data_IF_603069596857
#
_entry.id   IF_603069596857
#
_cell.length_a   1.000
_cell.length_b   1.000
_cell.length_c   1.000
_cell.angle_alpha   90.00
_cell.angle_beta   90.00
_cell.angle_gamma   90.00
#
_symmetry.space_group_name_H-M   'P 1'
#
loop_
_entity.id
_entity.type
_entity.pdbx_description
1 polymer ?
#
# COMPACT_ATOMS: atom_id res chain seq x y z
N UNK A 1 -9.63 -12.36 14.08
CA UNK A 1 -9.70 -12.47 15.32
C UNK A 1 -10.46 -12.21 16.67
N UNK A 2 -9.99 -12.76 17.96
CA UNK A 2 -11.70 -13.04 18.38
C UNK A 2 -11.16 -12.55 19.40
N UNK A 3 -11.55 -11.35 19.94
CA UNK A 3 -11.12 -10.62 21.05
C UNK A 3 -11.26 -11.36 22.43
N UNK A 4 -12.43 -12.19 22.79
CA UNK A 4 -12.54 -13.12 23.75
C UNK A 4 -11.05 -13.79 24.30
N UNK A 5 -10.48 -14.94 23.21
CA UNK A 5 -9.60 -15.38 22.85
C UNK A 5 -8.80 -15.11 22.42
N UNK A 6 -8.65 -14.07 22.11
CA UNK A 6 -7.09 -13.23 21.50
C UNK A 6 -6.41 -14.29 20.24
N UNK A 7 -7.25 -15.03 19.63
CA UNK A 7 -7.06 -15.66 18.56
C UNK A 7 -7.01 -15.15 16.81
N UNK A 8 -6.24 -15.33 15.81
CA UNK A 8 -6.50 -14.87 14.21
C UNK A 8 -6.87 -16.34 14.03
N UNK A 9 -8.09 -15.95 12.61
CA UNK A 9 -8.08 -16.90 11.76
C UNK A 9 -7.29 -16.47 10.44
N UNK A 10 -6.77 -17.37 10.24
CA UNK A 10 -5.68 -17.23 8.96
C UNK A 10 -6.81 -17.96 8.07
N UNK A 11 -6.84 -17.45 6.69
CA UNK A 11 -7.16 -18.20 5.21
C UNK A 11 -6.12 -18.19 4.84
N UNK A 12 -6.48 -19.74 3.94
CA UNK A 12 -5.03 -20.29 3.01
C UNK A 12 -6.07 -19.10 1.90
N UNK A 13 -5.26 -18.60 0.93
CA UNK A 13 -5.86 -18.82 -0.53
C UNK A 13 -5.37 -19.42 -0.99
N UNK A 14 -6.14 -20.59 -1.78
CA UNK A 14 -5.59 -21.85 -2.54
C UNK A 14 -6.30 -21.11 -4.09
N UNK A 15 -4.98 -21.66 -5.11
CA UNK A 15 -5.37 -21.29 -6.41
C UNK A 15 -6.47 -22.60 -6.57
N UNK A 16 -7.76 -21.83 -7.28
CA UNK A 16 -8.93 -23.24 -7.98
C UNK A 16 -8.33 -23.73 -8.57
N UNK A 17 -7.38 -24.05 -9.57
CA UNK A 17 -6.79 -24.82 -10.65
C UNK A 17 -5.85 -25.87 -9.62
N UNK A 18 -4.89 -25.48 -9.18
CA UNK A 18 -3.87 -26.20 -8.76
C UNK A 18 -3.93 -26.80 -7.23
N UNK A 19 -5.18 -25.77 -6.39
CA UNK A 19 -5.45 -26.48 -4.94
C UNK A 19 -4.30 -26.02 -4.26
N UNK A 20 -2.73 -25.40 -4.99
CA UNK A 20 -2.07 -25.23 -4.39
C UNK A 20 -2.44 -23.36 -3.26
N UNK A 21 -1.79 -23.46 -1.96
CA UNK A 21 -1.80 -22.48 -1.35
C UNK A 21 -0.60 -21.12 -1.89
N UNK A 22 -1.50 -20.45 -1.96
CA UNK A 22 -0.61 -18.74 -2.54
C UNK A 22 -0.01 -18.39 -1.31
N UNK A 23 1.22 -18.40 -1.01
CA UNK A 23 1.85 -18.06 -0.26
C UNK A 23 2.66 -16.65 -0.37
N UNK A 24 2.36 -15.90 -1.65
CA UNK A 24 2.94 -14.54 -2.00
C UNK A 24 2.20 -13.98 -2.18
N UNK A 25 1.35 -12.93 -1.28
CA UNK A 25 0.46 -11.84 -1.69
C UNK A 25 1.67 -10.67 -1.52
N UNK A 26 0.72 -10.01 -2.38
CA UNK A 26 1.97 -9.09 -2.34
C UNK A 26 1.02 -7.27 -2.29
N UNK A 27 -0.04 -7.37 -2.08
CA UNK A 27 -1.38 -6.27 -2.01
C UNK A 27 -2.95 -6.59 -2.19
N UNK A 28 -3.74 -5.75 -1.43
CA UNK A 28 -5.02 -6.18 -1.50
C UNK A 28 -5.49 -4.66 -1.71
N UNK A 29 -6.75 -4.56 -1.66
CA UNK A 29 -7.67 -3.56 -1.64
C UNK A 29 -9.07 -3.65 -1.46
N UNK A 30 -9.76 -2.76 -0.97
CA UNK A 30 -11.40 -2.88 -1.21
C UNK A 30 -11.89 -2.10 -2.04
N UNK A 31 -12.94 -2.69 -2.87
CA UNK A 31 -14.05 -1.99 -3.80
C UNK A 31 -14.74 -1.37 -3.02
N UNK A 32 -15.88 -0.38 -3.99
CA UNK A 32 -16.96 0.35 -3.33
C UNK A 32 -17.89 -0.80 -3.05
N UNK A 33 -17.79 -2.05 -3.29
CA UNK A 33 -19.05 -2.67 -3.28
C UNK A 33 -18.85 -3.39 -1.79
N UNK A 34 -17.59 -3.37 -1.22
CA UNK A 34 -16.93 -4.12 0.22
C UNK A 34 -15.95 -5.14 -0.08
N UNK A 35 -15.80 -5.69 -1.18
CA UNK A 35 -15.32 -7.12 -1.46
C UNK A 35 -13.92 -6.61 -1.14
N UNK A 36 -12.99 -7.71 -0.87
CA UNK A 36 -11.97 -7.83 -0.79
C UNK A 36 -11.33 -8.23 -2.03
N UNK A 37 -10.64 -7.82 -2.73
CA UNK A 37 -9.61 -8.30 -3.83
C UNK A 37 -7.82 -8.20 -3.12
N UNK A 38 -7.22 -9.35 -3.77
CA UNK A 38 -5.84 -9.93 -3.44
C UNK A 38 -5.13 -10.00 -4.76
N UNK A 39 -4.09 -9.32 -4.86
CA UNK A 39 -2.79 -9.87 -5.72
C UNK A 39 -1.69 -10.52 -5.28
N UNK A 40 -1.30 -11.45 -6.09
CA UNK A 40 -0.14 -12.39 -6.26
C UNK A 40 0.70 -12.18 -6.60
N UNK A 41 1.86 -13.13 -6.89
CA UNK A 41 2.98 -12.71 -7.30
C UNK A 41 3.00 -13.61 -9.07
N UNK A 42 1.84 -13.59 -9.59
CA UNK A 42 2.01 -13.83 -11.54
C UNK A 42 0.69 -13.39 -11.48
N UNK A 43 0.01 -12.03 -11.35
CA UNK A 43 -1.08 -11.04 -11.97
C UNK A 43 -2.11 -12.15 -11.80
N UNK A 44 -2.28 -12.69 -10.67
CA UNK A 44 -3.26 -13.37 -9.62
C UNK A 44 -4.14 -12.81 -9.37
N UNK A 45 -5.49 -12.31 -9.50
CA UNK A 45 -6.34 -11.83 -8.51
C UNK A 45 -7.58 -12.37 -7.95
N UNK A 46 -7.63 -12.30 -6.74
CA UNK A 46 -8.46 -12.99 -5.99
C UNK A 46 -9.51 -12.15 -5.56
N UNK A 47 -10.40 -12.79 -5.70
CA UNK A 47 -11.89 -11.86 -4.96
C UNK A 47 -12.40 -12.93 -3.72
N UNK A 48 -12.33 -12.39 -2.54
CA UNK A 48 -12.67 -12.77 -1.11
C UNK A 48 -14.15 -12.64 -0.68
N UNK A 49 -15.06 -13.71 -1.29
CA UNK A 49 -16.24 -13.93 -0.49
C UNK A 49 -16.55 -14.04 1.01
N UNK A 50 -16.99 -12.96 1.57
CA UNK A 50 -17.05 -12.96 2.95
C UNK A 50 -18.05 -14.11 3.14
N UNK A 51 -18.62 -13.88 2.66
CA UNK A 51 -20.18 -14.89 2.43
C UNK A 51 -20.20 -16.18 2.48
N UNK A 52 -19.10 -16.83 2.22
CA UNK A 52 -18.77 -18.00 1.92
C UNK A 52 -17.37 -18.54 2.40
N UNK A 53 -16.59 -17.35 2.76
CA UNK A 53 -15.03 -17.96 3.05
C UNK A 53 -14.23 -18.46 1.88
N UNK A 54 -14.67 -18.00 0.74
CA UNK A 54 -14.16 -18.54 -0.24
C UNK A 54 -13.25 -17.35 -1.33
N UNK A 55 -12.14 -17.89 -2.27
CA UNK A 55 -11.39 -17.21 -3.14
C UNK A 55 -12.06 -17.46 -4.53
N UNK A 56 -12.32 -16.76 -5.23
CA UNK A 56 -12.24 -16.25 -6.74
C UNK A 56 -11.19 -16.14 -7.78
N UNK A 57 -10.59 -17.21 -7.91
CA UNK A 57 -9.39 -16.64 -8.99
C UNK A 57 -9.75 -16.51 -10.51
N UNK A 58 -9.13 -14.96 -10.29
CA UNK A 58 -9.27 -14.35 -12.19
C UNK A 58 -7.84 -14.26 -12.91
N UNK A 59 -7.46 -14.54 -13.42
CA UNK A 59 -6.05 -14.77 -14.53
C UNK A 59 -6.43 -14.07 -15.63
N UNK A 60 -5.34 -13.76 -16.32
CA UNK A 60 -5.54 -13.36 -17.81
C UNK A 60 -4.93 -14.31 -18.72
N UNK A 61 -5.58 -15.09 -19.50
CA UNK A 61 -4.99 -15.64 -20.56
C UNK A 61 -4.05 -16.12 -20.94
N UNK A 62 -2.97 -14.73 -21.20
CA UNK A 62 -1.41 -14.95 -21.15
C UNK A 62 -0.62 -14.13 -19.62
N UNK A 63 -0.82 -15.32 -18.52
CA UNK A 63 -0.20 -14.77 -17.04
C UNK A 63 0.83 -14.03 -17.21
N UNK A 64 1.62 -14.64 -18.00
CA UNK A 64 3.81 -13.88 -18.05
C UNK A 64 3.71 -12.49 -18.48
N UNK A 65 2.44 -12.06 -19.56
CA UNK A 65 2.70 -10.98 -20.35
C UNK A 65 2.14 -9.33 -19.01
N UNK A 66 1.71 -9.77 -17.67
CA UNK A 66 1.64 -9.27 -16.87
C UNK A 66 2.24 -8.84 -16.21
N UNK A 67 3.24 -10.22 -15.60
CA UNK A 67 3.92 -9.98 -13.98
C UNK A 67 3.25 -9.67 -13.14
N UNK A 68 4.47 -9.19 -11.72
CA UNK A 68 3.85 -9.18 -10.39
C UNK A 68 3.41 -7.67 -10.40
N UNK A 69 2.11 -8.13 -9.65
CA UNK A 69 1.28 -6.69 -9.33
C UNK A 69 1.61 -6.36 -7.72
N UNK A 70 2.22 -4.87 -7.92
CA UNK A 70 2.70 -4.64 -6.49
C UNK A 70 1.54 -3.83 -6.09
N UNK A 71 1.04 -3.35 -6.55
CA UNK A 71 -0.45 -1.71 -5.78
C UNK A 71 -1.76 -2.37 -6.92
N UNK A 72 -2.84 -2.11 -6.06
CA UNK A 72 -3.67 -1.93 -6.51
C UNK A 72 -4.94 -1.33 -6.24
N UNK A 73 -6.11 -0.58 -7.07
CA UNK A 73 -6.62 0.19 -6.30
C UNK A 73 -8.15 0.31 -6.97
N UNK A 74 -9.29 0.09 -6.55
CA UNK A 74 -10.34 0.20 -7.02
C UNK A 74 -10.83 1.98 -8.23
N UNK A 75 -9.50 1.77 -9.62
CA UNK A 75 -10.06 3.46 -10.20
C UNK A 75 -11.70 3.73 -10.56
N UNK A 76 -12.13 2.88 -11.25
CA UNK A 76 -13.96 3.21 -11.26
C UNK A 76 -14.62 2.16 -10.15
N UNK A 77 -15.69 2.48 -10.03
CA UNK A 77 -16.85 1.21 -9.57
C UNK A 77 -16.48 0.15 -10.79
N UNK A 78 -16.10 -1.06 -10.06
CA UNK A 78 -16.06 -2.15 -11.24
C UNK A 78 -15.07 -2.03 -11.74
N UNK A 79 -13.56 -1.38 -12.16
CA UNK A 79 -12.48 -1.29 -12.70
C UNK A 79 -11.69 -1.30 -11.22
N UNK A 80 -11.15 -2.32 -11.30
CA UNK A 80 -9.73 -2.62 -10.27
C UNK A 80 -8.40 -2.22 -11.60
N UNK A 81 -7.82 -1.15 -10.90
CA UNK A 81 -6.32 -1.10 -11.70
C UNK A 81 -5.16 -1.49 -10.55
N UNK A 82 -4.73 -2.44 -11.93
CA UNK A 82 -2.70 -2.93 -10.99
C UNK A 82 -2.25 -2.25 -11.46
N UNK A 83 -1.17 -1.99 -10.49
CA UNK A 83 -0.11 -1.51 -11.11
C UNK A 83 1.17 -2.82 -10.83
N UNK A 84 1.37 -3.13 -12.31
CA UNK A 84 2.52 -4.41 -12.16
C UNK A 84 4.18 -3.98 -12.96
N UNK A 85 4.76 -5.21 -13.08
CA UNK A 85 6.07 -5.02 -13.47
C UNK A 85 6.03 -4.74 -14.83
N UNK A 86 5.05 -5.03 -15.61
CA UNK A 86 4.89 -4.72 -17.03
C UNK A 86 4.40 -3.21 -17.46
N UNK A 87 3.33 -2.68 -16.60
CA UNK A 87 2.98 -1.64 -17.08
C UNK A 87 1.71 -1.59 -15.86
N UNK A 88 0.78 -0.72 -16.35
CA UNK A 88 -0.64 -0.73 -15.80
C UNK A 88 -1.53 -1.88 -16.18
N UNK A 89 -2.52 -2.33 -15.52
CA UNK A 89 -3.30 -2.86 -16.23
C UNK A 89 -5.02 -2.83 -15.53
N UNK A 90 -5.91 -2.68 -15.89
CA UNK A 90 -7.71 -2.28 -15.72
C UNK A 90 -7.99 -4.07 -15.81
N UNK A 91 -8.59 -4.52 -14.41
CA UNK A 91 -9.05 -5.44 -14.33
C UNK A 91 -10.46 -5.26 -14.68
N UNK A 92 -11.95 -5.95 -15.06
CA UNK A 92 -13.29 -5.24 -14.88
C UNK A 92 -13.59 -6.55 -14.53
N UNK A 93 -14.61 -6.30 -13.44
CA UNK A 93 -14.74 -7.26 -12.43
C UNK A 93 -16.63 -7.92 -12.65
N UNK A 94 -17.08 -7.21 -13.66
CA UNK A 94 -18.22 -7.72 -14.36
C UNK A 94 -17.73 -9.20 -15.38
N UNK A 95 -16.97 -8.33 -16.17
CA UNK A 95 -16.50 -9.84 -17.82
C UNK A 95 -15.77 -10.44 -16.81
N UNK A 96 -14.82 -9.88 -16.19
CA UNK A 96 -13.42 -10.57 -15.62
C UNK A 96 -12.72 -10.79 -16.88
N UNK A 97 -12.17 -9.32 -17.39
CA UNK A 97 -10.97 -8.90 -18.45
C UNK A 97 -10.17 -8.30 -17.82
N UNK A 98 -8.82 -8.66 -18.10
CA UNK A 98 -7.65 -7.91 -18.15
C UNK A 98 -7.43 -7.09 -19.44
N UNK A 99 -6.83 -5.86 -19.06
CA UNK A 99 -6.68 -4.89 -20.32
C UNK A 99 -5.22 -4.04 -20.09
N UNK A 100 -4.66 -4.16 -20.52
CA UNK A 100 -3.29 -3.10 -20.35
C UNK A 100 -4.07 -1.53 -20.79
N UNK A 101 -3.49 -1.15 -19.95
CA UNK A 101 -3.84 0.70 -20.13
C UNK A 101 -2.78 1.19 -20.88
N UNK A 102 -2.87 0.37 -22.81
CA UNK A 102 -1.98 0.93 -23.48
C UNK A 102 -1.62 2.66 -23.37
N UNK A 103 -1.15 3.29 -23.67
CA UNK A 103 -0.47 4.26 -23.86
C UNK A 103 -0.40 4.79 -25.10
N UNK A 104 -1.77 4.44 -25.98
CA UNK A 104 -1.80 4.42 -27.21
C UNK A 104 -0.82 5.85 -27.98
N UNK A 105 -0.26 5.22 -28.97
CA UNK A 105 0.80 5.34 -30.13
C UNK A 105 0.97 7.02 -29.87
N UNK A 106 2.14 7.41 -30.28
CA UNK A 106 2.44 8.70 -30.83
C UNK A 106 3.05 9.81 -30.02
N UNK A 107 2.24 10.19 -28.88
CA UNK A 107 2.90 11.41 -28.53
C UNK A 107 3.99 11.09 -27.24
N UNK A 108 4.92 11.91 -26.93
CA UNK A 108 6.31 11.43 -25.91
C UNK A 108 4.94 11.94 -24.42
N UNK A 109 4.08 12.94 -24.62
CA UNK A 109 3.23 13.31 -23.30
C UNK A 109 2.47 12.77 -22.86
N UNK A 110 2.27 11.35 -23.24
CA UNK A 110 0.69 10.11 -22.72
C UNK A 110 1.25 8.89 -22.46
N UNK A 111 2.70 8.82 -22.57
CA UNK A 111 3.70 7.21 -22.00
C UNK A 111 3.84 7.15 -20.66
N UNK A 112 3.42 6.26 -19.61
CA UNK A 112 4.20 5.85 -18.35
C UNK A 112 6.01 6.20 -18.84
N UNK A 113 6.51 6.67 -17.76
CA UNK A 113 8.12 7.08 -18.20
C UNK A 113 8.93 5.98 -18.00
N UNK A 114 8.15 4.73 -17.20
CA UNK A 114 8.58 3.33 -16.74
C UNK A 114 7.72 2.19 -16.76
N UNK A 115 7.63 1.01 -17.01
CA UNK A 115 6.66 0.45 -17.31
C UNK A 115 6.65 -0.79 -15.73
N UNK A 116 7.75 -0.30 -14.74
CA UNK A 116 8.18 -1.23 -13.59
C UNK A 116 7.15 -0.07 -12.39
N UNK A 117 5.77 -0.59 -12.41
CA UNK A 117 4.70 0.03 -11.56
C UNK A 117 4.73 -0.50 -9.65
N UNK A 118 5.69 0.47 -9.10
CA UNK A 118 5.66 0.14 -8.16
C UNK A 118 4.51 0.28 -6.56
N UNK A 119 3.58 1.86 -7.08
CA UNK A 119 3.04 2.33 -6.20
C UNK A 119 1.93 2.95 -7.36
N UNK A 120 0.34 2.96 -6.78
CA UNK A 120 -0.75 3.64 -7.21
C UNK A 120 -1.36 4.01 -6.03
N UNK A 121 -2.24 5.58 -6.52
CA UNK A 121 -2.42 6.15 -5.29
C UNK A 121 -3.65 7.27 -5.86
N UNK A 122 -5.45 6.79 -5.68
CA UNK A 122 -6.22 7.87 -6.15
C UNK A 122 -6.68 8.62 -5.36
N UNK A 123 -6.59 9.99 -5.70
CA UNK A 123 -6.93 11.00 -4.96
C UNK A 123 -8.48 11.34 -4.95
N UNK A 124 -8.15 12.54 -4.00
CA UNK A 124 -10.04 12.69 -3.56
C UNK A 124 -10.75 13.14 -4.87
N UNK A 125 -9.86 14.01 -6.13
CA UNK A 125 -10.46 14.89 -7.15
C UNK A 125 -10.52 13.44 -8.51
N UNK A 126 -10.17 12.33 -8.15
CA UNK A 126 -10.18 11.01 -9.18
C UNK A 126 -9.08 10.81 -9.80
N UNK A 127 -7.89 11.46 -9.99
CA UNK A 127 -6.66 11.82 -10.54
C UNK A 127 -6.06 10.52 -9.75
N UNK A 128 -5.34 9.68 -10.26
CA UNK A 128 -4.69 8.85 -10.06
C UNK A 128 -2.94 8.83 -10.03
N UNK A 129 -2.35 8.62 -9.01
CA UNK A 129 -0.81 8.68 -9.07
C UNK A 129 -0.26 7.82 -9.15
N UNK A 130 0.99 7.40 -9.82
CA UNK A 130 1.59 6.47 -10.05
C UNK A 130 3.13 6.40 -9.55
N UNK A 131 3.76 5.82 -8.99
CA UNK A 131 4.89 5.71 -8.56
C UNK A 131 5.73 4.69 -9.55
N UNK A 132 6.92 4.65 -10.00
CA UNK A 132 7.57 3.19 -10.79
C UNK A 132 9.01 3.53 -10.55
N UNK A 133 9.36 2.05 -10.74
CA UNK A 133 10.89 1.78 -10.43
C UNK A 133 12.02 2.44 -10.87
N UNK A 134 11.92 3.11 -11.85
CA UNK A 134 13.26 3.90 -12.47
C UNK A 134 12.33 5.23 -13.00
N UNK A 135 11.07 5.29 -13.46
CA UNK A 135 10.93 6.68 -13.82
C UNK A 135 10.47 7.64 -13.05
N UNK A 136 10.51 7.76 -12.00
CA UNK A 136 9.98 8.83 -10.70
C UNK A 136 8.24 8.48 -10.70
N UNK A 137 7.53 9.53 -11.12
CA UNK A 137 6.04 9.63 -10.66
C UNK A 137 5.41 10.43 -11.89
N UNK A 138 4.23 9.63 -12.40
CA UNK A 138 3.05 9.90 -13.28
C UNK A 138 1.92 9.88 -12.24
N UNK A 139 1.32 11.02 -13.45
CA UNK A 139 -0.28 11.69 -12.73
C UNK A 139 -1.01 11.12 -14.17
N UNK A 140 -2.19 10.44 -14.03
CA UNK A 140 -3.49 10.15 -14.47
C UNK A 140 -4.59 11.15 -14.14
N UNK A 141 -4.59 12.24 -15.00
CA UNK A 141 -5.76 13.24 -14.73
C UNK A 141 -7.01 12.68 -14.85
N UNK A 142 -8.21 13.05 -14.20
CA UNK A 142 -9.81 12.30 -14.38
C UNK A 142 -10.31 13.43 -15.75
N UNK A 143 -9.49 14.38 -15.98
CA UNK A 143 -10.22 15.53 -16.66
C UNK A 143 -9.02 15.06 -17.89
N UNK A 144 -8.32 14.36 -18.53
CA UNK A 144 -7.55 13.92 -19.68
C UNK A 144 -7.39 12.39 -19.63
N UNK A 145 -7.20 11.98 -20.99
CA UNK A 145 -7.02 10.75 -20.91
C UNK A 145 -4.81 10.88 -20.66
N UNK A 146 -4.31 11.95 -20.44
CA UNK A 146 -2.84 11.95 -20.75
C UNK A 146 -2.07 12.18 -19.78
N UNK A 147 -1.17 11.29 -19.07
CA UNK A 147 -0.16 11.23 -17.98
C UNK A 147 0.55 12.41 -18.05
N UNK A 148 0.63 13.41 -17.01
CA UNK A 148 1.47 13.76 -16.51
C UNK A 148 3.00 13.49 -15.78
N UNK A 149 3.88 14.09 -16.91
CA UNK A 149 4.92 13.17 -16.00
C UNK A 149 5.57 14.34 -14.60
N UNK A 150 5.27 13.65 -13.65
CA UNK A 150 6.56 14.95 -12.38
C UNK A 150 7.66 14.49 -11.97
N UNK A 151 8.99 15.56 -12.47
CA UNK A 151 10.09 15.35 -12.50
C UNK A 151 9.90 15.33 -10.59
N UNK A 152 10.76 14.31 -10.03
CA UNK A 152 11.87 14.85 -8.82
C UNK A 152 12.67 15.69 -9.03
N UNK A 153 12.18 16.65 -8.08
CA UNK A 153 13.90 17.86 -7.56
C UNK A 153 14.71 16.80 -7.30
N UNK A 154 15.80 17.85 -7.17
CA UNK A 154 17.00 17.36 -6.49
C UNK A 154 16.86 16.66 -5.07
N UNK A 155 17.28 15.60 -4.46
CA UNK A 155 17.50 14.94 -3.14
C UNK A 155 16.39 14.24 -3.14
N UNK A 156 15.07 13.88 -4.15
CA UNK A 156 14.00 13.44 -4.25
C UNK A 156 14.81 12.47 -4.87
N UNK A 157 14.30 10.75 -4.28
CA UNK A 157 14.39 9.69 -4.86
C UNK A 157 13.64 8.78 -5.92
N UNK A 158 14.03 7.96 -6.55
CA UNK A 158 13.49 7.50 -8.04
C UNK A 158 12.80 6.79 -8.09
N UNK A 159 13.03 5.71 -7.01
CA UNK A 159 12.27 4.24 -6.35
C UNK A 159 11.27 4.98 -5.56
N UNK A 160 9.88 5.37 -6.35
CA UNK A 160 8.56 5.62 -5.64
C UNK A 160 7.92 4.26 -4.63
N UNK A 161 8.07 4.26 -3.43
CA UNK A 161 7.52 3.15 -2.77
C UNK A 161 5.83 3.30 -2.41
N UNK A 162 5.61 4.62 -1.85
CA UNK A 162 4.14 5.12 -1.08
C UNK A 162 4.06 6.43 -1.22
N UNK A 163 2.56 6.60 -1.03
CA UNK A 163 1.94 7.97 -1.81
C UNK A 163 0.88 8.12 -0.15
N UNK A 164 0.77 9.24 0.43
CA UNK A 164 -0.67 9.61 1.05
C UNK A 164 -0.83 11.23 0.94
N UNK A 165 -2.24 11.84 0.89
CA UNK A 165 -2.68 12.87 0.59
C UNK A 165 -3.07 13.37 1.91
N UNK A 166 -2.76 14.84 2.26
CA UNK A 166 -2.63 15.72 3.26
C UNK A 166 -3.71 16.68 3.38
N UNK A 167 -4.53 16.73 4.02
CA UNK A 167 -5.65 17.61 4.69
C UNK A 167 -5.74 18.88 4.03
N UNK A 168 -4.60 19.67 3.26
CA UNK A 168 -4.26 20.97 2.29
C UNK A 168 -4.17 20.35 1.04
N UNK A 169 -4.52 18.83 0.90
CA UNK A 169 -3.99 18.59 -0.52
C UNK A 169 -2.83 18.30 -1.42
N UNK A 170 -1.53 18.09 -0.29
CA UNK A 170 -0.31 18.09 -1.01
C UNK A 170 -0.37 16.85 -0.94
N UNK A 171 0.61 15.85 -1.61
CA UNK A 171 1.12 14.73 -1.56
C UNK A 171 2.03 14.17 -1.34
N UNK A 172 2.33 13.53 -0.05
CA UNK A 172 3.44 13.38 0.56
C UNK A 172 3.75 12.07 -0.11
N UNK A 173 5.22 11.94 0.00
CA UNK A 173 6.05 10.65 -1.23
C UNK A 173 7.34 9.99 -0.30
N UNK A 174 7.00 8.30 -0.46
CA UNK A 174 8.18 8.29 0.18
C UNK A 174 8.27 7.26 -0.63
N UNK A 175 10.02 7.23 -0.81
CA UNK A 175 10.59 6.65 -1.68
C UNK A 175 12.18 5.50 -1.09
N UNK A 176 12.29 4.28 -1.33
CA UNK A 176 13.68 3.83 -1.29
C UNK A 176 14.82 3.96 -1.50
N UNK A 177 14.77 5.14 -2.19
CA UNK A 177 16.80 5.65 -2.51
C UNK A 177 16.15 6.97 -2.53
N UNK A 178 15.49 7.93 -1.67
CA UNK A 178 15.48 9.47 -1.63
C UNK A 178 14.63 10.01 -0.03
N UNK A 179 14.23 8.93 0.74
CA UNK A 179 13.65 9.24 1.80
C UNK A 179 12.03 9.95 1.71
N UNK A 180 11.89 10.84 2.30
CA UNK A 180 10.45 11.80 2.34
C UNK A 180 10.60 12.88 1.69
N UNK A 181 9.67 12.88 0.68
CA UNK A 181 9.65 14.35 -0.08
C UNK A 181 7.86 15.04 -0.17
N UNK A 182 7.70 16.10 -0.19
CA UNK A 182 6.11 16.71 -0.29
C UNK A 182 6.39 17.14 -1.49
N UNK A 183 5.00 16.80 -2.11
CA UNK A 183 4.39 17.75 -3.15
C UNK A 183 3.29 18.37 -3.64
N UNK A 184 3.43 19.31 -4.11
CA UNK A 184 1.84 20.41 -4.08
C UNK A 184 1.46 20.78 -5.10
N UNK A 185 0.40 19.85 -5.45
CA UNK A 185 0.22 20.23 -6.85
C UNK A 185 -0.29 21.34 -7.81
N UNK A 186 -0.98 22.42 -6.53
CA UNK A 186 -1.23 23.91 -7.03
C UNK A 186 0.08 24.21 -7.32
N UNK A 187 1.34 24.46 -6.87
CA UNK A 187 2.05 25.28 -6.91
C UNK A 187 3.33 24.62 -8.49
N UNK A 188 3.02 22.74 -7.89
CA UNK A 188 4.02 22.09 -8.78
C UNK A 188 5.18 22.18 -7.76
N UNK A 189 5.31 22.52 -7.06
CA UNK A 189 6.51 22.46 -5.87
C UNK A 189 6.43 21.04 -5.14
N UNK A 190 8.08 20.02 -5.95
CA UNK A 190 8.37 19.12 -5.24
C UNK A 190 9.58 19.41 -4.26
N UNK A 191 9.64 19.01 -2.65
CA UNK A 191 10.61 19.02 -1.69
C UNK A 191 11.08 18.03 -1.27
N UNK A 192 12.02 17.61 -0.74
CA UNK A 192 12.58 17.09 -0.08
C UNK A 192 12.30 17.26 1.07
N UNK A 193 11.75 16.22 2.02
CA UNK A 193 11.51 16.29 3.63
C UNK A 193 12.87 16.09 4.63
N UNK A 194 13.44 16.11 5.43
CA UNK A 194 14.36 15.17 6.39
C UNK A 194 13.78 14.63 7.36
N UNK A 195 13.70 14.10 7.61
CA UNK A 195 13.01 12.68 8.86
C UNK A 195 14.31 12.70 9.07
N UNK A 196 15.03 12.15 9.47
CA UNK A 196 16.42 11.73 10.34
C UNK A 196 17.08 12.79 10.59
N UNK A 197 17.45 13.09 11.60
CA UNK A 197 18.39 14.06 11.92
C UNK A 197 20.02 14.12 11.58
N UNK A 198 20.51 13.03 11.20
CA UNK A 198 21.67 13.03 10.29
C UNK A 198 21.59 12.78 8.59
N UNK A 199 20.57 13.41 8.20
CA UNK A 199 20.09 14.39 6.56
C UNK A 199 20.73 12.61 5.91
N UNK A 200 20.10 11.42 6.23
CA UNK A 200 19.92 10.19 5.87
C UNK A 200 19.05 9.93 4.96
N UNK A 201 19.01 10.03 3.93
CA UNK A 201 17.86 9.17 2.77
C UNK A 201 17.63 7.81 3.88
N UNK A 202 15.74 7.61 4.17
CA UNK A 202 15.25 6.50 4.68
C UNK A 202 14.81 5.67 3.36
N UNK A 203 14.37 4.33 3.52
CA UNK A 203 13.89 3.75 3.03
C UNK A 203 12.83 3.28 3.51
N UNK A 204 11.48 4.41 2.34
CA UNK A 204 10.47 4.29 3.00
C UNK A 204 8.92 3.40 2.66
N UNK A 205 8.53 2.66 3.79
CA UNK A 205 7.61 1.74 2.93
C UNK A 205 6.04 1.69 3.36
N UNK A 206 6.37 2.45 4.12
CA UNK A 206 4.63 3.12 4.74
C UNK A 206 4.55 4.38 5.26
N UNK A 207 3.67 4.99 4.44
CA UNK A 207 3.05 6.21 4.51
C UNK A 207 1.12 6.68 5.22
N UNK A 208 0.89 7.15 6.18
CA UNK A 208 -0.35 7.02 6.59
C UNK A 208 -0.37 8.84 7.49
N UNK A 209 -1.54 8.91 6.93
CA UNK A 209 -2.16 10.32 7.85
C UNK A 209 -2.99 10.13 8.57
N UNK A 210 -2.78 10.84 9.92
CA UNK A 210 -3.90 10.20 10.66
C UNK A 210 -3.79 11.44 11.84
N UNK A 211 -5.38 11.93 12.38
CA UNK A 211 -5.34 13.35 12.39
C UNK A 211 -4.33 14.42 12.98
N UNK A 212 -3.48 14.75 12.06
CA UNK A 212 -2.54 16.10 11.64
C UNK A 212 -1.16 15.24 11.76
N UNK A 213 -1.22 14.16 12.05
CA UNK A 213 0.34 13.17 12.27
C UNK A 213 0.82 12.43 10.79
N UNK A 214 1.75 12.90 10.25
CA UNK A 214 2.19 11.79 9.53
C UNK A 214 3.07 10.73 9.95
N UNK A 215 2.28 9.48 9.76
CA UNK A 215 3.52 8.33 10.05
C UNK A 215 4.22 7.75 8.98
N UNK A 216 5.23 7.44 8.82
CA UNK A 216 6.40 6.93 7.82
C UNK A 216 6.95 5.78 8.54
N UNK A 217 6.47 4.68 7.96
CA UNK A 217 7.24 3.39 8.41
C UNK A 217 8.83 3.09 7.84
N UNK A 218 9.56 2.83 8.21
CA UNK A 218 11.00 2.54 7.21
C UNK A 218 11.73 0.83 6.69
N UNK A 219 12.42 0.53 6.35
CA UNK A 219 13.10 -0.17 5.99
C UNK A 219 14.80 -0.02 6.52
N UNK A 220 14.30 -0.82 8.09
CA UNK A 220 15.95 -0.75 8.88
C UNK A 220 16.01 0.40 9.99
N UNK A 221 14.91 1.36 9.67
CA UNK A 221 14.98 2.13 10.59
C UNK A 221 13.81 2.75 11.60
N UNK A 222 12.41 1.68 11.61
CA UNK A 222 11.56 1.76 12.48
C UNK A 222 10.60 2.67 12.20
N UNK A 223 10.16 3.45 12.87
CA UNK A 223 8.95 3.83 12.58
C UNK A 223 8.64 5.58 12.86
N UNK A 224 8.98 6.50 12.58
CA UNK A 224 8.52 7.99 12.87
C UNK A 224 7.02 8.28 12.46
N UNK A 225 7.10 9.25 13.64
CA UNK A 225 5.47 10.48 13.89
C UNK A 225 5.85 11.67 13.54
N UNK A 226 5.60 12.14 12.33
CA UNK A 226 5.88 14.04 12.28
C UNK A 226 4.10 14.86 12.26
N UNK A 227 4.43 15.76 13.05
CA UNK A 227 3.34 16.27 13.18
C UNK A 227 3.27 17.33 11.80
N UNK A 228 2.10 17.76 11.07
CA UNK A 228 1.87 18.08 9.97
C UNK A 228 2.35 19.57 10.01
N UNK A 229 1.65 20.52 11.09
CA UNK A 229 1.67 21.71 11.43
C UNK A 229 3.41 22.35 11.79
N UNK A 230 3.65 21.54 13.19
CA UNK A 230 5.17 21.91 13.33
C UNK A 230 6.13 21.39 12.99
N UNK A 231 6.04 20.01 12.16
CA UNK A 231 7.40 19.90 11.95
C UNK A 231 8.17 18.87 13.03
N UNK A 232 7.59 18.72 13.75
CA UNK A 232 7.92 17.77 15.27
C UNK A 232 7.76 16.38 15.35
N UNK A 233 8.86 15.77 15.15
CA UNK A 233 9.46 14.27 14.60
C UNK A 233 9.10 13.54 16.17
N UNK A 234 8.45 12.10 16.51
CA UNK A 234 9.02 11.22 17.13
C UNK A 234 9.44 10.19 16.60
N UNK A 235 10.65 9.57 17.19
CA UNK A 235 11.55 8.19 16.43
C UNK A 235 11.13 6.94 17.49
N UNK A 236 10.17 6.15 17.02
CA UNK A 236 10.25 4.82 17.32
C UNK A 236 10.82 3.72 17.20
N UNK A 237 11.65 2.90 18.02
CA UNK A 237 12.76 1.73 17.36
C UNK A 237 12.52 1.01 18.61
N UNK A 238 13.33 -0.10 19.11
CA UNK A 238 12.93 -1.50 19.61
C UNK A 238 13.26 -0.86 20.96
N UNK A 239 14.21 -0.16 21.08
CA UNK A 239 14.46 0.18 22.40
C UNK A 239 13.68 1.07 22.97
N UNK A 240 12.49 1.10 24.09
CA UNK A 240 12.23 2.11 24.61
C UNK A 240 11.13 2.36 24.08
N UNK A 241 10.15 1.86 22.99
CA UNK A 241 8.73 2.09 22.24
C UNK A 241 8.10 0.99 22.03
N UNK A 242 8.79 -0.35 22.18
CA UNK A 242 8.01 -1.49 22.29
C UNK A 242 7.75 -1.65 21.02
N UNK A 243 8.01 -1.18 19.65
CA UNK A 243 8.41 -2.11 18.08
C UNK A 243 9.21 -2.99 18.21
N UNK A 244 8.56 -4.50 17.81
CA UNK A 244 9.59 -5.70 17.34
C UNK A 244 10.72 -5.59 16.67
N UNK A 245 10.63 -4.72 15.54
CA UNK A 245 11.26 -4.83 14.45
C UNK A 245 11.76 -3.65 13.60
N UNK A 246 12.74 -3.02 13.28
CA UNK A 246 12.63 -1.78 12.96
C UNK A 246 12.08 -2.18 11.15
N UNK A 247 12.11 -3.42 10.42
CA UNK A 247 11.39 -3.00 9.20
C UNK A 247 9.61 -2.67 8.95
N UNK A 248 9.53 -1.70 8.74
CA UNK A 248 7.96 -1.53 8.96
C UNK A 248 7.61 -1.45 7.56
N UNK A 249 6.51 -2.04 6.94
CA UNK A 249 6.38 -2.21 6.07
C UNK A 249 4.89 -1.34 6.03
N UNK A 250 3.61 -1.57 6.94
CA UNK A 250 2.04 -0.97 6.59
C UNK A 250 2.10 -0.16 7.99
N UNK A 251 1.56 0.53 7.69
CA UNK A 251 0.72 1.38 8.65
C UNK A 251 -0.76 2.05 8.36
N UNK A 252 -1.68 1.59 9.47
CA UNK A 252 -2.94 1.95 9.06
C UNK A 252 -3.72 2.10 10.24
N UNK A 253 -4.86 2.98 10.41
CA UNK A 253 -5.60 3.26 11.20
C UNK A 253 -7.14 2.99 11.14
N UNK A 254 -7.96 2.28 11.85
CA UNK A 254 -8.92 1.44 11.75
C UNK A 254 -10.71 2.50 12.09
N UNK A 255 -11.99 2.03 11.61
CA UNK A 255 -12.64 3.16 11.55
C UNK A 255 -13.16 3.32 13.53
N UNK A 256 -12.19 2.13 14.56
CA UNK A 256 -12.52 2.95 16.05
C UNK A 256 -11.40 3.18 16.36
N UNK A 257 -10.45 4.29 15.53
CA UNK A 257 -9.36 4.72 15.88
C UNK A 257 -8.25 4.22 16.36
N UNK A 258 -7.66 2.75 16.19
CA UNK A 258 -6.69 2.27 16.49
C UNK A 258 -5.77 2.42 15.54
N UNK A 259 -4.70 2.70 15.50
CA UNK A 259 -3.40 2.62 14.79
C UNK A 259 -2.84 1.21 14.60
N UNK A 260 -2.63 0.22 13.66
CA UNK A 260 -2.04 -0.69 13.17
C UNK A 260 -0.39 -0.38 12.64
N UNK A 261 0.61 -1.17 13.45
CA UNK A 261 1.84 -1.55 12.57
C UNK A 261 2.14 -2.95 12.02
N UNK A 262 2.27 -3.01 10.35
CA UNK A 262 2.64 -4.44 10.12
C UNK A 262 4.13 -3.80 9.76
N UNK A 263 5.02 -5.15 11.02
CA UNK A 263 6.57 -5.25 10.41
C UNK A 263 6.69 -6.79 10.14
N UNK A 264 8.27 -6.58 10.01
CA UNK A 264 8.67 -7.72 9.67
C UNK A 264 8.24 -9.28 10.62
N UNK A 265 8.04 -8.69 11.59
CA UNK A 265 8.18 -9.67 12.55
C UNK A 265 6.60 -10.16 13.17
N UNK A 266 5.31 -9.12 12.92
CA UNK A 266 4.03 -9.60 12.96
C UNK A 266 3.15 -7.95 12.83
N UNK A 267 2.41 -8.19 13.38
CA UNK A 267 1.39 -7.01 14.14
C UNK A 267 1.36 -6.37 15.24
N UNK A 268 1.60 -5.03 15.60
CA UNK A 268 1.49 -3.86 16.38
C UNK A 268 0.79 -3.00 16.58
N UNK A 269 0.48 -2.69 17.49
CA UNK A 269 -0.60 -1.33 17.86
C UNK A 269 0.07 -0.44 18.40
N UNK A 270 -0.41 0.48 17.80
CA UNK A 270 0.36 2.11 18.94
C UNK A 270 -0.72 2.48 19.78
N UNK A 271 -0.74 2.85 20.97
CA UNK A 271 -1.99 3.22 22.11
C UNK A 271 -1.18 5.03 22.03
N UNK A 272 -2.23 5.83 21.86
CA UNK A 272 -2.42 7.13 21.83
C UNK A 272 -1.78 7.83 23.36
N UNK A 273 -2.71 7.09 24.38
CA UNK A 273 -2.35 7.76 25.66
C UNK A 273 -0.90 6.84 25.64
N UNK A 274 -0.40 6.10 26.24
CA UNK A 274 0.90 5.85 26.79
C UNK A 274 1.63 6.30 25.94
N UNK A 275 1.47 6.45 24.37
CA UNK A 275 2.54 6.76 23.17
C UNK A 275 3.65 5.72 22.96
N UNK A 276 3.21 4.43 22.89
CA UNK A 276 4.07 3.30 23.25
C UNK A 276 2.97 2.27 22.14
N UNK A 277 4.46 1.09 21.34
CA UNK A 277 3.69 0.62 20.66
C UNK A 277 3.68 -0.93 21.56
N UNK A 278 2.85 -1.92 21.03
CA UNK A 278 2.52 -3.00 21.97
C UNK A 278 2.93 -4.08 20.79
N UNK A 279 3.07 -5.11 20.49
CA UNK A 279 3.63 -6.15 19.39
C UNK A 279 2.95 -7.21 20.15
N UNK A 280 1.99 -7.37 20.25
CA UNK A 280 1.18 -8.57 20.94
C UNK A 280 0.90 -10.07 19.97
N UNK A 281 1.17 -9.89 18.81
CA UNK A 281 0.62 -10.81 17.80
C UNK A 281 1.66 -11.31 16.43
N UNK A 282 3.04 -11.53 17.45
CA UNK A 282 4.00 -12.26 16.52
C UNK A 282 3.85 -13.76 15.98
N UNK A 283 3.99 -13.28 14.61
CA UNK A 283 3.54 -14.03 13.57
C UNK A 283 4.90 -15.33 13.21
N UNK A 284 5.85 -15.10 13.79
CA UNK A 284 7.10 -15.72 13.70
C UNK A 284 8.23 -15.02 12.60
N UNK A 285 8.98 -16.22 12.12
CA UNK A 285 10.11 -15.81 10.80
C UNK A 285 9.20 -16.17 9.79
N UNK A 286 9.31 -14.80 8.66
CA UNK A 286 8.60 -14.73 7.23
C UNK A 286 7.43 -14.05 7.05
N UNK A 287 7.33 -13.14 7.94
CA UNK A 287 5.72 -12.87 8.28
C UNK A 287 5.14 -11.51 8.34
N UNK A 288 6.55 -11.00 7.05
CA UNK A 288 6.25 -9.64 6.92
C UNK A 288 4.74 -8.98 6.39
N UNK A 289 4.58 -8.03 7.45
CA UNK A 289 2.89 -7.83 7.11
C UNK A 289 3.08 -6.68 6.37
N UNK A 290 2.78 -6.31 5.06
CA UNK A 290 3.35 -5.62 4.31
C UNK A 290 1.78 -4.49 3.57
N UNK A 291 0.43 -4.86 4.00
CA UNK A 291 -0.50 -4.33 3.82
C UNK A 291 -1.44 -4.57 4.82
N UNK A 292 -2.48 -3.81 5.09
CA UNK A 292 -3.16 -3.50 5.74
C UNK A 292 -4.79 -3.03 5.77
N UNK A 293 -5.91 -3.24 5.28
CA UNK A 293 -7.04 -2.87 5.33
C UNK A 293 -7.77 -3.22 6.26
N UNK A 294 -9.28 -2.45 6.30
CA UNK A 294 -10.71 -2.73 7.09
C UNK A 294 -11.63 -2.85 6.10
N UNK A 295 -12.59 -3.82 6.06
CA UNK A 295 -13.79 -4.04 5.52
C UNK A 295 -14.44 -3.41 5.90
N UNK A 296 -15.92 -3.60 5.07
CA UNK A 296 -17.50 -2.92 5.93
C UNK A 296 -18.02 -3.27 6.85
N UNK A 297 -17.57 -4.47 7.33
CA UNK A 297 -18.27 -4.88 8.26
C UNK A 297 -16.74 -4.56 9.68
N UNK A 298 -15.95 -3.75 9.81
CA UNK A 298 -15.27 -3.48 10.78
C UNK A 298 -14.44 -4.84 10.60
N UNK A 299 -13.88 -5.72 9.80
CA UNK A 299 -12.60 -6.45 10.01
C UNK A 299 -11.40 -5.90 9.82
N UNK A 300 -10.50 -6.39 10.46
CA UNK A 300 -8.97 -6.06 9.36
C UNK A 300 -8.79 -7.08 9.36
N UNK A 301 -8.00 -6.96 7.67
CA UNK A 301 -7.00 -7.77 7.20
C UNK A 301 -5.65 -7.34 6.41
N UNK A 302 -4.41 -8.32 6.84
CA UNK A 302 -3.08 -8.03 7.23
C UNK A 302 -2.93 -9.15 6.34
N UNK A 303 -2.12 -8.32 5.05
CA UNK A 303 -1.33 -9.14 3.83
C UNK A 303 -0.15 -9.79 4.52
N UNK A 304 0.00 -10.88 4.67
CA UNK A 304 1.87 -11.03 4.85
C UNK A 304 2.70 -12.11 3.78
N UNK A 305 3.49 -11.29 3.31
CA UNK A 305 4.83 -12.13 2.70
C UNK A 305 4.82 -13.61 3.47
N UNK A 306 4.63 -14.86 3.11
CA UNK A 306 4.73 -16.37 4.00
C UNK A 306 4.05 -16.51 4.98
N UNK A 307 2.94 -15.45 5.70
CA UNK A 307 1.98 -16.35 6.27
C UNK A 307 0.31 -16.01 5.69
N UNK A 308 0.40 -15.46 4.74
CA UNK A 308 -0.78 -15.60 2.99
C UNK A 308 -1.62 -14.35 4.02
N UNK A 309 -3.06 -14.63 3.97
CA UNK A 309 -3.81 -13.63 4.15
C UNK A 309 -4.10 -13.80 5.85
N UNK A 310 -4.57 -12.56 6.73
CA UNK A 310 -4.68 -12.81 8.25
C UNK A 310 -5.94 -11.76 8.41
N UNK A 311 -7.38 -12.46 8.88
CA UNK A 311 -8.26 -11.52 9.72
C UNK A 311 -8.11 -11.34 10.67
N UNK A 312 -8.57 -10.17 11.11
CA UNK A 312 -8.63 -9.54 12.82
C UNK A 312 -10.31 -9.29 12.86
N UNK A 313 -11.29 -9.68 13.68
CA UNK A 313 -12.55 -9.54 13.84
C UNK A 313 -12.89 -9.09 15.04
N UNK A 314 -13.92 -8.43 15.46
CA UNK A 314 -13.86 -8.22 16.92
C UNK A 314 -15.23 -8.40 17.10
N UNK A 315 -15.86 -9.46 16.33
CA UNK A 315 -17.38 -10.05 16.66
C UNK A 315 -17.42 -11.55 16.56
N UNK A 316 -16.41 -12.19 15.78
CA UNK A 316 -16.41 -14.21 16.13
C UNK A 316 -16.22 -14.35 17.47
#
# INVERSE_FOLDING_TARGET
YNPENNRFSTFRVEDTLTREPISRISTMCQDSFGDIWIAGYACELYKFELSRLTFTCNRPEDGEAYGRVRSMIEYTPGIIMLGTDHGLVNFNTKNRSFEHVDNGTTNRNGRLNDKFIHSILKDRDGGVWIGTYFGGINYLSPLSSLFTLIEAGEGCGHIISKFCEDPEGNIWIGSDDGGLSLYNPRTGSYTPVAVDPRDRALNIHALTIDGGWLWVGTYGDGLYRIDLRTRQMKHFTQAGTGLDNLDVYSVFRDSRGQLWIGTKMGICRYDDVSQTITCAFGLGHNSDVVDICEDARGHLWFASLGKGLIRYGFDD
#
